data_IF_571343234368
#
_entry.id   IF_571343234368
#
_cell.length_a   1.000
_cell.length_b   1.000
_cell.length_c   1.000
_cell.angle_alpha   90.00
_cell.angle_beta   90.00
_cell.angle_gamma   90.00
#
_symmetry.space_group_name_H-M   'P 1'
#
loop_
_entity.id
_entity.type
_entity.pdbx_description
1 polymer ?
#
# COMPACT_ATOMS: atom_id res chain seq x y z
N UNK A 1 20.55 -1.30 9.38
CA UNK A 1 18.90 -1.02 9.58
C UNK A 1 18.55 -1.86 8.55
N UNK A 2 19.10 -0.55 7.09
CA UNK A 2 18.71 -1.31 5.80
C UNK A 2 18.60 -2.67 5.39
N UNK A 3 20.19 -2.55 5.73
CA UNK A 3 19.73 -4.79 5.44
C UNK A 3 19.07 -5.44 5.71
N UNK A 4 18.99 -5.35 6.89
CA UNK A 4 18.10 -5.58 8.04
C UNK A 4 16.66 -5.91 7.07
N UNK A 5 16.08 -4.34 7.15
CA UNK A 5 14.94 -4.77 6.37
C UNK A 5 14.84 -5.32 4.99
N UNK A 6 15.83 -5.35 3.97
CA UNK A 6 15.85 -6.31 2.64
C UNK A 6 16.05 -7.67 2.99
N UNK A 7 16.44 -7.93 4.00
CA UNK A 7 16.60 -9.50 4.46
C UNK A 7 15.40 -9.74 5.22
N UNK A 8 14.56 -9.22 5.57
CA UNK A 8 13.56 -9.74 6.22
C UNK A 8 11.77 -9.20 5.04
N UNK A 9 12.46 -8.90 4.29
CA UNK A 9 11.43 -8.49 3.00
C UNK A 9 11.79 -9.57 1.80
N UNK A 10 13.20 -10.08 1.98
CA UNK A 10 13.24 -11.30 1.29
C UNK A 10 12.90 -12.60 1.94
N UNK A 11 12.56 -12.60 3.35
CA UNK A 11 12.26 -13.68 4.36
C UNK A 11 10.90 -13.82 4.40
N UNK A 12 10.03 -12.79 4.02
CA UNK A 12 8.64 -12.25 3.98
C UNK A 12 8.16 -12.65 2.67
N UNK A 13 8.95 -12.73 1.88
CA UNK A 13 8.71 -13.36 -0.10
C UNK A 13 8.51 -15.01 0.43
N UNK A 14 9.63 -15.22 1.09
CA UNK A 14 9.89 -17.11 1.16
C UNK A 14 8.92 -17.25 1.86
N UNK A 15 7.25 -17.06 2.72
CA UNK A 15 6.83 -16.98 3.51
C UNK A 15 7.05 -17.64 5.09
N UNK A 16 8.51 -16.93 5.44
CA UNK A 16 9.47 -17.27 6.61
C UNK A 16 9.38 -15.88 7.46
N UNK A 17 8.11 -15.92 8.32
CA UNK A 17 7.59 -14.96 9.25
C UNK A 17 8.58 -15.03 10.70
N UNK A 18 7.82 -13.78 11.47
CA UNK A 18 8.72 -13.50 12.46
C UNK A 18 7.89 -13.09 13.74
N UNK A 19 7.81 -12.98 14.61
CA UNK A 19 7.10 -11.81 15.36
C UNK A 19 7.27 -10.75 15.21
N UNK A 20 5.85 -10.11 15.42
CA UNK A 20 5.29 -9.13 14.74
C UNK A 20 6.86 -7.91 15.39
N UNK A 21 6.98 -8.35 16.98
CA UNK A 21 7.60 -7.70 18.02
C UNK A 21 9.00 -7.39 17.17
N UNK A 22 9.56 -8.42 16.16
CA UNK A 22 11.03 -8.09 15.18
C UNK A 22 10.97 -6.98 14.39
N UNK A 23 9.67 -7.39 13.84
CA UNK A 23 10.06 -5.86 12.23
C UNK A 23 9.77 -4.09 12.91
N UNK A 24 10.99 -3.93 13.80
CA UNK A 24 11.07 -2.57 14.49
C UNK A 24 12.32 -1.92 13.70
N UNK A 25 11.52 -0.93 12.73
CA UNK A 25 12.91 -0.19 11.98
C UNK A 25 12.89 1.32 12.60
N UNK A 26 13.88 1.93 11.73
CA UNK A 26 14.41 3.07 12.35
C UNK A 26 12.94 4.10 11.40
N UNK A 27 12.77 5.72 11.91
CA UNK A 27 11.92 6.51 11.46
C UNK A 27 12.39 6.78 10.32
N UNK A 28 13.91 6.66 10.17
CA UNK A 28 14.33 7.32 8.60
C UNK A 28 14.07 6.41 7.81
N UNK A 29 14.63 4.37 7.70
CA UNK A 29 14.50 4.06 6.70
C UNK A 29 13.18 3.42 6.84
N UNK A 30 11.90 3.87 7.53
CA UNK A 30 10.57 3.81 7.05
C UNK A 30 9.96 4.81 5.93
N UNK A 31 10.79 6.18 6.33
CA UNK A 31 10.51 7.36 5.69
C UNK A 31 10.43 7.57 4.64
N UNK A 32 12.04 6.20 4.22
CA UNK A 32 12.67 5.84 2.98
C UNK A 32 11.69 5.33 1.77
N UNK A 33 11.62 3.95 2.75
CA UNK A 33 10.34 2.97 2.09
C UNK A 33 9.21 3.94 1.71
N UNK A 34 8.19 4.31 2.72
CA UNK A 34 6.60 4.68 2.41
C UNK A 34 7.29 5.82 0.88
N UNK A 35 8.88 7.15 0.86
CA UNK A 35 8.17 8.43 0.07
C UNK A 35 9.09 7.09 -1.52
N UNK A 36 9.65 5.77 -1.31
CA UNK A 36 9.77 5.51 -2.82
C UNK A 36 8.11 4.56 -3.15
N UNK A 37 7.67 4.15 -2.40
CA UNK A 37 6.08 3.39 -2.55
C UNK A 37 5.53 4.62 -2.87
N UNK A 38 5.43 5.70 -2.92
CA UNK A 38 4.68 6.85 -2.58
C UNK A 38 5.09 6.94 -4.31
N UNK A 39 6.40 7.23 -4.67
CA UNK A 39 6.62 7.36 -6.18
C UNK A 39 6.30 5.91 -7.07
N UNK A 40 6.12 4.71 -6.67
CA UNK A 40 5.32 3.53 -7.44
C UNK A 40 4.05 4.05 -7.43
N UNK A 41 3.40 4.35 -6.40
CA UNK A 41 2.09 4.71 -6.70
C UNK A 41 1.54 6.08 -7.42
N UNK A 42 2.49 7.32 -7.17
CA UNK A 42 2.42 8.49 -8.18
C UNK A 42 2.55 7.92 -9.69
N UNK A 43 3.53 6.64 -9.96
CA UNK A 43 3.33 6.86 -11.33
C UNK A 43 2.88 6.22 -12.01
N UNK A 44 1.92 5.11 -10.84
CA UNK A 44 0.59 4.13 -11.43
C UNK A 44 -0.80 4.83 -11.58
N UNK A 45 -0.74 6.17 -10.89
CA UNK A 45 -1.86 7.22 -10.72
C UNK A 45 -1.87 8.18 -12.09
N UNK A 46 -0.63 8.43 -12.58
CA UNK A 46 0.05 9.65 -13.32
C UNK A 46 -1.19 9.32 -14.72
N UNK A 47 -1.61 8.40 -15.56
CA UNK A 47 -2.84 8.86 -16.38
C UNK A 47 -3.80 9.24 -15.68
N UNK A 48 -4.62 9.26 -14.10
CA UNK A 48 -5.42 9.60 -13.71
C UNK A 48 -4.84 10.98 -12.94
N UNK A 49 -3.64 11.35 -11.90
CA UNK A 49 -3.40 12.21 -11.41
C UNK A 49 -2.61 13.37 -12.23
N UNK A 50 -2.19 12.90 -13.35
CA UNK A 50 -0.92 13.59 -13.77
C UNK A 50 0.45 13.23 -12.90
N UNK A 51 1.55 13.56 -13.49
CA UNK A 51 3.06 13.88 -13.39
C UNK A 51 3.40 15.24 -12.59
N UNK A 52 2.41 16.05 -12.11
CA UNK A 52 2.76 16.91 -11.45
C UNK A 52 3.01 16.97 -10.30
N UNK A 53 3.64 17.87 -9.15
CA UNK A 53 4.36 18.11 -8.17
C UNK A 53 2.69 17.82 -7.24
N UNK A 54 1.93 18.39 -7.26
CA UNK A 54 0.73 17.97 -6.48
C UNK A 54 0.24 16.30 -6.93
N UNK A 55 0.22 16.03 -7.46
CA UNK A 55 0.05 14.58 -7.95
C UNK A 55 0.76 13.80 -7.16
N UNK A 56 2.10 13.76 -7.50
CA UNK A 56 3.17 13.45 -6.51
C UNK A 56 3.20 13.22 -5.12
N UNK A 57 3.05 14.85 -4.61
CA UNK A 57 2.63 14.82 -3.13
C UNK A 57 1.20 14.08 -2.83
N UNK A 58 0.24 13.93 -3.32
CA UNK A 58 -0.95 13.62 -3.10
C UNK A 58 -0.69 11.89 -2.94
N UNK A 59 0.00 11.27 -3.98
CA UNK A 59 0.13 9.70 -4.20
C UNK A 59 1.18 9.63 -2.56
N UNK A 60 2.11 10.04 -2.51
CA UNK A 60 2.90 9.90 -1.29
C UNK A 60 2.41 10.06 0.08
N UNK A 61 1.05 11.12 -0.07
CA UNK A 61 0.28 11.01 1.23
C UNK A 61 -0.90 10.10 1.48
N UNK A 62 -1.14 9.50 0.12
CA UNK A 62 -1.67 8.36 0.51
C UNK A 62 -1.26 7.35 0.58
N UNK A 63 0.21 6.87 -0.03
CA UNK A 63 0.49 5.60 0.61
C UNK A 63 1.06 5.48 2.03
N UNK A 64 1.05 6.88 2.45
CA UNK A 64 1.07 6.96 4.07
C UNK A 64 0.04 6.55 4.82
N UNK A 65 -1.16 7.20 4.05
CA UNK A 65 -2.61 6.78 4.59
C UNK A 65 -3.07 5.74 4.52
N UNK A 66 -2.87 4.94 3.51
CA UNK A 66 -3.08 3.11 3.45
C UNK A 66 -2.31 2.52 4.33
N UNK A 67 -1.12 2.66 4.39
CA UNK A 67 0.00 2.00 5.37
C UNK A 67 -0.83 1.81 6.57
N UNK A 68 -1.14 3.20 7.24
CA UNK A 68 -1.98 3.27 8.37
C UNK A 68 -2.88 3.02 8.80
N UNK A 69 -3.99 3.15 7.79
CA UNK A 69 -5.16 3.03 8.16
C UNK A 69 -5.34 0.95 7.96
N UNK A 70 -4.34 0.34 7.00
CA UNK A 70 -3.73 -1.17 6.81
C UNK A 70 -3.89 -1.45 8.19
N UNK A 71 -2.43 -0.79 8.93
CA UNK A 71 -2.04 -1.14 9.92
C UNK A 71 -3.08 -1.19 11.36
N UNK A 72 -4.07 0.03 11.40
CA UNK A 72 -5.14 -0.11 12.50
C UNK A 72 -5.55 -0.92 12.00
N UNK A 73 -6.48 -0.90 10.74
CA UNK A 73 -7.52 -2.06 10.43
C UNK A 73 -7.64 -3.27 11.36
N UNK A 74 -6.17 -3.62 10.60
CA UNK A 74 -5.70 -5.02 11.33
C UNK A 74 -5.49 -5.07 12.58
N UNK A 75 -5.07 -4.61 13.00
CA UNK A 75 -4.88 -4.70 14.45
C UNK A 75 -6.13 -4.60 15.56
N UNK A 76 -7.49 -3.85 14.71
CA UNK A 76 -8.09 -3.74 15.57
C UNK A 76 -8.83 -4.75 15.07
N UNK A 77 -9.44 -5.47 13.84
CA UNK A 77 -9.62 -6.66 13.32
C UNK A 77 -8.87 -7.97 14.13
N UNK A 78 -8.29 -8.21 14.46
CA UNK A 78 -7.16 -9.18 14.97
C UNK A 78 -7.70 -9.01 16.59
N UNK A 79 -7.43 -8.12 16.92
CA UNK A 79 -7.51 -8.18 18.53
C UNK A 79 -9.01 -8.30 18.76
N UNK A 80 -10.28 -7.98 18.11
CA UNK A 80 -10.92 -8.23 18.75
C UNK A 80 -11.64 -9.63 18.11
N UNK A 81 -10.86 -10.46 17.70
CA UNK A 81 -11.47 -12.00 17.21
C UNK A 81 -9.79 -12.69 18.21
N UNK A 82 -9.30 -12.36 19.40
CA UNK A 82 -8.54 -12.64 20.33
C UNK A 82 -7.32 -12.43 20.60
N UNK A 83 -6.63 -12.13 19.26
CA UNK A 83 -5.00 -11.87 19.20
C UNK A 83 -4.55 -11.01 19.98
N UNK A 84 -3.85 -10.64 20.55
CA UNK A 84 -2.88 -9.77 21.51
C UNK A 84 -2.78 -8.67 20.41
N UNK A 85 -2.23 -7.38 21.34
CA UNK A 85 -2.42 -5.55 20.53
C UNK A 85 -0.50 -5.99 19.61
N UNK A 86 -0.91 -6.70 18.71
CA UNK A 86 0.40 -6.65 17.54
C UNK A 86 1.07 -5.19 17.14
N UNK A 87 2.22 -5.07 17.48
CA UNK A 87 2.73 -4.04 16.42
C UNK A 87 2.72 -4.44 15.17
N UNK A 88 1.89 -4.38 14.37
CA UNK A 88 1.74 -4.69 12.75
C UNK A 88 2.29 -3.41 11.98
N UNK A 89 2.66 -2.50 12.31
CA UNK A 89 3.11 -1.92 11.53
C UNK A 89 4.65 -1.45 10.69
N UNK A 90 5.33 -2.66 11.24
CA UNK A 90 6.48 -2.57 10.55
C UNK A 90 6.37 -3.97 9.29
N UNK A 91 5.50 -5.03 9.91
CA UNK A 91 5.69 -6.07 9.44
C UNK A 91 4.76 -5.70 7.97
N UNK A 92 3.71 -4.86 7.62
CA UNK A 92 2.86 -4.05 6.43
C UNK A 92 3.78 -3.36 5.83
N UNK A 93 4.50 -2.56 6.52
CA UNK A 93 5.70 -1.94 5.50
C UNK A 93 6.79 -3.04 5.00
N UNK A 94 6.83 -3.69 5.70
CA UNK A 94 7.99 -4.96 4.75
C UNK A 94 7.27 -5.24 3.60
N UNK A 95 5.32 -5.49 3.78
CA UNK A 95 4.99 -6.65 2.64
C UNK A 95 4.96 -5.58 1.65
N UNK A 96 4.33 -4.58 1.84
CA UNK A 96 3.84 -3.02 1.41
C UNK A 96 5.42 -2.95 0.10
N UNK A 97 6.47 -2.64 0.58
CA UNK A 97 7.61 -2.82 0.04
C UNK A 97 7.74 -4.00 -1.00
N UNK A 98 7.02 -5.14 -0.94
CA UNK A 98 7.34 -6.17 -2.14
C UNK A 98 7.18 -5.47 -2.95
N UNK A 99 6.30 -4.36 -3.30
CA UNK A 99 5.55 -4.06 -4.71
C UNK A 99 6.75 -2.63 -5.19
N UNK A 100 7.90 -2.31 -4.88
CA UNK A 100 8.65 -1.21 -5.43
C UNK A 100 9.17 -2.69 -6.57
N UNK A 101 9.53 -3.70 -7.11
CA UNK A 101 9.76 -3.78 -8.38
C UNK A 101 8.65 -3.57 -9.30
N UNK A 102 7.67 -3.18 -9.05
CA UNK A 102 6.62 -2.75 -9.93
C UNK A 102 6.70 -1.04 -10.46
N UNK A 103 7.81 -1.01 -9.82
CA UNK A 103 8.87 0.60 -10.95
C UNK A 103 9.12 -0.17 -12.01
N UNK A 104 9.44 -1.24 -12.25
CA UNK A 104 10.25 -1.78 -13.48
C UNK A 104 9.30 -1.88 -14.66
N UNK A 105 7.72 -1.86 -14.57
CA UNK A 105 6.64 -1.91 -15.88
C UNK A 105 6.46 -0.31 -16.57
N UNK A 106 7.55 0.16 -15.59
CA UNK A 106 7.04 1.79 -16.07
C UNK A 106 8.11 2.02 -17.10
N UNK A 107 9.08 1.40 -17.39
CA UNK A 107 10.34 1.49 -17.97
C UNK A 107 9.90 -0.14 -18.73
N UNK A 108 9.24 -1.16 -18.55
CA UNK A 108 9.25 -2.36 -19.68
C UNK A 108 7.70 -2.48 -19.24
N UNK A 109 6.72 -1.96 -20.51
CA UNK A 109 5.72 -1.90 -20.11
C UNK A 109 4.93 -3.17 -20.69
N UNK A 110 5.77 -4.13 -21.10
CA UNK A 110 5.54 -5.82 -21.70
C UNK A 110 5.52 -6.77 -20.19
N UNK A 111 6.15 -6.07 -19.09
CA UNK A 111 6.08 -6.72 -17.77
C UNK A 111 4.75 -6.38 -17.13
N UNK A 112 3.69 -5.88 -17.72
CA UNK A 112 2.74 -5.32 -16.82
C UNK A 112 1.64 -6.85 -16.34
N UNK A 113 1.34 -8.03 -17.21
CA UNK A 113 0.94 -9.07 -17.11
C UNK A 113 2.10 -9.87 -15.34
N UNK A 114 3.09 -9.85 -15.51
CA UNK A 114 3.74 -10.20 -14.45
C UNK A 114 3.25 -9.29 -13.21
N UNK A 115 3.41 -8.30 -13.46
CA UNK A 115 2.95 -7.22 -12.22
C UNK A 115 1.74 -7.34 -11.80
N UNK A 116 0.86 -8.05 -12.45
CA UNK A 116 -0.62 -8.64 -11.49
C UNK A 116 -0.01 -9.80 -11.04
N UNK A 117 0.35 -10.66 -11.25
CA UNK A 117 0.62 -12.09 -10.97
C UNK A 117 1.25 -11.81 -9.58
N UNK A 118 2.42 -10.76 -9.92
CA UNK A 118 3.39 -10.46 -8.53
C UNK A 118 2.64 -9.64 -7.23
N UNK A 119 1.89 -8.60 -7.85
CA UNK A 119 0.83 -8.18 -6.61
C UNK A 119 -0.35 -9.18 -6.21
N UNK A 120 -0.56 -10.05 -6.72
CA UNK A 120 -1.65 -11.42 -6.53
C UNK A 120 -0.79 -12.03 -5.57
N UNK A 121 0.52 -11.72 -5.62
CA UNK A 121 1.25 -12.93 -4.74
C UNK A 121 1.84 -12.26 -3.65
N UNK A 122 2.45 -10.90 -3.52
CA UNK A 122 2.71 -10.56 -2.50
C UNK A 122 1.20 -10.02 -1.53
N UNK A 123 0.06 -9.94 -2.05
CA UNK A 123 -1.21 -9.77 -1.34
C UNK A 123 -1.57 -11.37 -0.59
N UNK A 124 -1.13 -12.63 -1.26
CA UNK A 124 -1.22 -13.93 -0.71
C UNK A 124 0.07 -14.00 0.17
N UNK A 125 1.13 -13.55 0.39
CA UNK A 125 2.13 -13.29 1.80
C UNK A 125 1.77 -12.86 2.76
N UNK A 126 1.24 -11.21 2.54
CA UNK A 126 0.60 -10.25 3.23
C UNK A 126 -0.48 -11.11 4.08
N UNK A 127 -1.21 -11.29 3.49
CA UNK A 127 -2.33 -11.95 3.53
C UNK A 127 -2.13 -13.65 4.81
N UNK A 128 -1.27 -14.33 4.92
CA UNK A 128 -0.57 -15.25 5.30
C UNK A 128 0.07 -15.61 6.28
N UNK A 129 0.94 -14.14 6.02
CA UNK A 129 1.73 -12.90 7.22
C UNK A 129 0.59 -12.87 8.23
N UNK A 130 -0.60 -11.91 7.96
CA UNK A 130 -1.00 -11.94 9.15
C UNK A 130 -1.61 -12.77 9.83
N UNK A 131 -2.28 -13.72 9.12
CA UNK A 131 -2.71 -15.13 9.41
C UNK A 131 -2.06 -15.77 10.61
N UNK A 132 -0.81 -15.72 10.37
CA UNK A 132 0.24 -16.35 11.53
C UNK A 132 0.43 -15.55 12.26
N UNK A 133 0.72 -14.20 12.15
CA UNK A 133 0.91 -13.57 13.60
C UNK A 133 -0.10 -13.43 14.78
N UNK A 134 -1.86 -13.15 13.88
CA UNK A 134 -2.65 -13.31 14.41
C UNK A 134 -3.00 -14.56 15.11
N UNK A 135 -2.80 -15.43 15.04
CA UNK A 135 -3.42 -17.01 15.14
C UNK A 135 -4.88 -17.02 14.30
N UNK A 136 -4.94 -16.22 12.96
CA UNK A 136 -6.63 -15.80 12.51
C UNK A 136 -6.71 -16.80 11.37
N UNK A 137 -8.02 -17.00 10.84
CA UNK A 137 -8.44 -17.53 10.15
C UNK A 137 -8.17 -16.95 8.54
N UNK A 138 -8.43 -16.60 7.43
CA UNK A 138 -7.91 -16.09 6.48
C UNK A 138 -9.56 -14.88 6.18
N UNK A 139 -10.70 -15.72 6.56
CA UNK A 139 -11.88 -14.54 6.48
C UNK A 139 -11.90 -13.57 7.80
N UNK A 140 -11.27 -13.75 8.81
CA UNK A 140 -11.12 -12.54 9.86
C UNK A 140 -9.90 -11.65 9.10
N UNK A 141 -9.10 -12.21 8.76
CA UNK A 141 -7.43 -11.12 8.19
C UNK A 141 -8.87 -10.80 6.74
N UNK A 142 -9.59 -11.08 5.80
CA UNK A 142 -10.26 -10.32 4.71
C UNK A 142 -11.44 -9.43 5.36
N UNK A 143 -11.95 -9.41 6.39
CA UNK A 143 -13.02 -8.45 7.25
C UNK A 143 -11.75 -6.99 7.34
N UNK A 144 -10.10 -7.50 8.08
CA UNK A 144 -9.89 -6.33 8.14
C UNK A 144 -9.66 -5.44 6.74
N UNK A 145 -9.63 -6.73 5.89
CA UNK A 145 -9.44 -5.94 4.29
C UNK A 145 -10.48 -5.16 4.09
N UNK A 146 -11.70 -5.09 3.78
CA UNK A 146 -12.85 -4.73 4.22
C UNK A 146 -13.04 -3.35 4.85
N UNK A 147 -12.47 -3.68 6.05
CA UNK A 147 -12.10 -2.06 7.00
C UNK A 147 -11.33 -1.48 6.85
N UNK A 148 -10.46 -1.78 6.04
CA UNK A 148 -9.05 -0.97 4.98
C UNK A 148 -9.83 -0.45 3.73
N UNK A 149 -10.55 -1.30 3.31
CA UNK A 149 -10.82 -0.36 1.93
C UNK A 149 -12.11 0.82 1.94
N UNK A 150 -12.69 0.54 3.08
CA UNK A 150 -13.69 1.98 3.39
C UNK A 150 -12.78 2.39 4.35
N UNK A 151 -11.44 2.24 4.98
CA UNK A 151 -11.26 3.29 5.55
C UNK A 151 -10.37 4.18 4.77
N UNK A 152 -9.78 3.67 3.49
CA UNK A 152 -8.87 4.29 2.87
C UNK A 152 -10.16 5.28 1.52
N UNK A 153 -10.83 4.42 0.97
CA UNK A 153 -12.30 5.52 0.42
C UNK A 153 -12.92 6.48 1.56
N UNK A 154 -13.05 6.77 2.04
CA UNK A 154 -13.32 7.58 3.04
C UNK A 154 -11.85 8.74 3.37
N UNK A 155 -10.98 8.19 3.76
CA UNK A 155 -10.09 8.91 4.00
C UNK A 155 -9.29 9.90 2.97
N UNK A 156 -8.90 8.69 1.96
CA UNK A 156 -8.55 9.24 0.60
C UNK A 156 -9.60 10.15 -0.09
N UNK A 157 -10.83 9.84 -0.27
CA UNK A 157 -11.83 10.87 -0.38
C UNK A 157 -10.94 12.21 0.00
N UNK A 158 -11.35 12.61 1.05
CA UNK A 158 -11.51 13.64 2.09
C UNK A 158 -9.96 14.11 1.87
N UNK A 159 -8.99 13.65 1.64
CA UNK A 159 -7.71 13.96 1.29
C UNK A 159 -7.71 14.55 -0.26
N UNK A 160 -8.70 14.03 -1.30
CA UNK A 160 -8.55 14.53 -2.22
C UNK A 160 -9.09 15.74 -2.62
N UNK A 161 -10.06 15.83 -1.79
CA UNK A 161 -11.17 16.75 -1.75
C UNK A 161 -10.20 18.05 -1.69
N UNK A 162 -9.70 18.04 -0.19
CA UNK A 162 -8.39 19.04 0.21
C UNK A 162 -8.14 19.31 -0.77
N UNK A 163 -6.97 18.67 -1.63
CA UNK A 163 -6.24 19.03 -2.62
C UNK A 163 -7.28 20.07 -4.05
N UNK A 164 -8.26 18.99 -3.85
CA UNK A 164 -8.69 20.57 -5.43
C UNK A 164 -9.32 21.52 -4.86
N UNK A 165 -9.67 21.99 -2.98
CA UNK A 165 -10.57 23.23 -3.03
C UNK A 165 -9.05 23.79 -2.35
N UNK A 166 -7.86 23.38 -2.12
CA UNK A 166 -6.40 24.10 -1.99
C UNK A 166 -6.42 24.46 -3.57
N UNK A 167 -6.95 24.25 -4.85
CA UNK A 167 -6.55 24.56 -6.14
C UNK A 167 -5.24 23.79 -6.69
N UNK A 168 -4.94 23.05 -6.30
CA UNK A 168 -3.76 21.93 -6.51
C UNK A 168 -3.98 20.89 -7.44
N UNK A 169 -5.43 20.50 -7.59
CA UNK A 169 -5.98 19.78 -8.16
C UNK A 169 -7.10 20.67 -9.07
N UNK A 170 -6.87 19.70 -10.12
CA UNK A 170 -8.43 20.73 -11.26
C UNK A 170 -9.46 19.33 -11.52
N UNK A 171 -10.41 19.67 -10.77
CA UNK A 171 -11.79 18.54 -11.16
C UNK A 171 -11.76 18.59 -12.41
N UNK A 172 -12.11 19.56 -13.27
CA UNK A 172 -12.03 19.24 -14.98
C UNK A 172 -11.30 18.50 -15.50
N UNK A 173 -10.06 18.57 -15.49
CA UNK A 173 -8.85 18.11 -15.37
C UNK A 173 -8.96 16.66 -15.11
N UNK A 174 -9.40 16.06 -13.85
CA UNK A 174 -9.50 14.85 -13.27
C UNK A 174 -10.83 14.18 -14.10
N UNK A 175 -11.61 15.07 -15.01
CA UNK A 175 -12.83 14.14 -14.61
C UNK A 175 -12.36 14.00 -16.41
N UNK A 176 -11.58 14.75 -17.63
CA UNK A 176 -11.03 14.28 -18.42
C UNK A 176 -10.66 12.89 -18.36
N UNK A 177 -9.27 13.20 -17.94
CA UNK A 177 -8.64 12.19 -17.61
C UNK A 177 -9.32 10.81 -17.14
N UNK A 178 -10.18 10.78 -16.58
CA UNK A 178 -10.86 9.45 -16.03
C UNK A 178 -11.82 9.17 -17.37
N UNK A 179 -12.46 10.16 -18.28
CA UNK A 179 -13.03 9.74 -19.33
C UNK A 179 -12.12 9.21 -19.98
N UNK A 180 -10.58 9.85 -20.49
CA UNK A 180 -10.12 9.78 -21.65
C UNK A 180 -9.80 7.93 -20.86
N UNK A 181 -9.37 7.67 -20.18
CA UNK A 181 -9.04 5.98 -19.30
C UNK A 181 -10.57 4.63 -19.74
N UNK A 182 -11.50 5.29 -19.56
CA UNK A 182 -12.38 4.96 -19.84
C UNK A 182 -12.64 4.39 -20.88
N UNK A 183 -12.16 5.46 -22.14
CA UNK A 183 -12.49 4.75 -23.24
C UNK A 183 -11.30 4.33 -23.84
N UNK A 184 -10.47 4.40 -23.69
CA UNK A 184 -8.71 3.79 -24.28
C UNK A 184 -8.99 2.21 -23.80
N UNK A 185 -10.03 1.97 -23.05
CA UNK A 185 -10.27 0.25 -22.70
C UNK A 185 -11.56 -0.10 -23.14
N UNK A 186 -12.04 0.59 -24.60
CA UNK A 186 -12.48 -0.16 -25.23
C UNK A 186 -12.19 -0.36 -26.52
#
# INVERSE_FOLDING_TARGET
>A
MLYVFVRDMWDVLRLRYRSPETYLYSPLVMAAVLLLLGVVNAASMSPLFGSGAAAVCLSVILVIVKWLVLSRSMRKVLHYYGAPRLPLWGFILVSEALLLPLLLVLYVPALAVFALLWQAWVFVVQVRGLMWMGNATVGRVLVGYLLYGFGVLCVGTVILMLFIAAGWLDMETLNQNLQALMSARQ
#
